data_IF_041314986627
#
_entry.id   IF_041314986627
#
_cell.length_a   1.000
_cell.length_b   1.000
_cell.length_c   1.000
_cell.angle_alpha   90.00
_cell.angle_beta   90.00
_cell.angle_gamma   90.00
#
_symmetry.space_group_name_H-M   'P 1'
#
loop_
_entity.id
_entity.type
_entity.pdbx_description
1 polymer ?
#
# COMPACT_ATOMS: atom_id res chain seq x y z
N UNK A 1 7.77 9.16 6.72
CA UNK A 1 7.11 9.17 5.60
C UNK A 1 5.56 8.07 5.99
N UNK A 2 4.52 8.82 5.08
CA UNK A 2 3.33 7.61 5.99
C UNK A 2 2.89 7.38 4.46
N UNK A 3 2.67 6.03 4.26
CA UNK A 3 2.54 5.01 2.84
C UNK A 3 1.22 5.18 3.19
N UNK A 4 0.00 5.19 2.17
CA UNK A 4 -1.11 5.03 2.42
C UNK A 4 -1.66 4.28 1.43
N UNK A 5 -2.25 3.05 1.24
CA UNK A 5 -3.01 1.74 0.11
C UNK A 5 -4.12 1.55 0.62
N UNK A 6 -4.64 2.28 -0.96
CA UNK A 6 -5.99 2.38 -1.00
C UNK A 6 -5.85 0.80 -1.87
N UNK A 7 -6.79 -0.05 -1.68
CA UNK A 7 -6.76 -1.59 -2.32
C UNK A 7 -8.29 -1.73 -2.66
N UNK A 8 -8.67 -1.18 -4.17
CA UNK A 8 -10.09 -1.74 -4.53
C UNK A 8 -9.72 -2.83 -5.08
N UNK A 9 -11.18 -3.80 -6.08
CA UNK A 9 -10.93 -4.57 -6.42
C UNK A 9 -10.63 -4.76 -7.91
N UNK A 10 -9.77 -3.40 -8.09
CA UNK A 10 -9.38 -3.08 -9.47
C UNK A 10 -8.23 -2.79 -9.40
N UNK A 11 -8.11 -2.19 -8.78
CA UNK A 11 -6.90 -1.27 -8.59
C UNK A 11 -6.00 -0.85 -6.90
N UNK A 12 -4.82 -1.13 -7.04
CA UNK A 12 -4.08 -0.52 -6.00
C UNK A 12 -3.07 0.50 -6.11
N UNK A 13 -4.05 1.35 -5.36
CA UNK A 13 -3.20 2.76 -5.25
C UNK A 13 -2.29 3.17 -3.98
N UNK A 14 -1.07 3.82 -4.34
CA UNK A 14 -0.23 3.98 -3.20
C UNK A 14 0.03 5.64 -3.13
N UNK A 15 -0.49 6.24 -1.86
CA UNK A 15 0.14 7.78 -1.51
C UNK A 15 0.81 7.84 -0.63
N UNK A 16 2.06 8.63 -0.82
CA UNK A 16 3.24 9.04 -0.33
C UNK A 16 2.94 9.85 0.79
N UNK A 17 2.81 10.29 2.14
CA UNK A 17 3.25 11.93 2.65
C UNK A 17 4.02 11.80 3.38
N UNK A 18 4.42 12.85 3.59
CA UNK A 18 5.05 13.74 5.28
C UNK A 18 4.76 13.96 6.32
N UNK A 19 5.40 14.47 7.04
CA UNK A 19 4.89 14.55 8.76
C UNK A 19 3.78 15.52 8.44
N UNK A 20 3.35 16.20 7.55
CA UNK A 20 2.25 17.86 7.72
C UNK A 20 1.25 16.99 6.59
N UNK A 21 1.07 15.63 6.48
CA UNK A 21 -0.12 14.86 5.79
C UNK A 21 -0.03 15.65 4.17
N UNK A 22 0.89 16.23 4.05
CA UNK A 22 0.83 16.57 1.97
C UNK A 22 1.50 15.57 1.71
N UNK A 23 0.84 15.41 0.35
CA UNK A 23 1.12 14.31 -0.57
C UNK A 23 2.19 14.65 -1.54
N UNK A 24 3.19 13.92 -1.26
CA UNK A 24 4.74 13.78 -1.78
C UNK A 24 4.73 12.92 -3.44
N UNK A 25 4.14 11.90 -3.43
CA UNK A 25 4.24 11.20 -4.35
C UNK A 25 2.67 9.82 -4.51
N UNK A 26 2.38 9.96 -5.99
CA UNK A 26 1.40 8.61 -5.79
C UNK A 26 1.55 8.05 -7.16
N UNK A 27 1.00 6.68 -7.33
CA UNK A 27 1.29 5.66 -7.93
C UNK A 27 -0.17 4.41 -8.18
N UNK A 28 -0.12 3.98 -9.38
CA UNK A 28 -1.31 2.91 -8.95
C UNK A 28 -0.78 1.77 -9.68
N UNK A 29 -1.31 0.39 -9.60
CA UNK A 29 -1.12 -0.80 -10.27
C UNK A 29 -2.22 -1.60 -10.22
N UNK A 30 -2.91 -2.65 -11.22
CA UNK A 30 -3.74 -3.35 -11.40
C UNK A 30 -4.02 -4.59 -9.65
N UNK A 31 -5.21 -4.81 -9.60
CA UNK A 31 -4.75 -5.71 -8.13
C UNK A 31 -4.52 -6.89 -8.80
N UNK A 32 -3.82 -7.76 -8.26
CA UNK A 32 -3.76 -9.22 -8.61
C UNK A 32 -4.76 -10.13 -7.48
N UNK A 33 -5.75 -10.82 -8.90
CA UNK A 33 -7.29 -11.34 -8.39
C UNK A 33 -6.65 -12.36 -7.93
N UNK A 34 -5.83 -13.47 -8.86
CA UNK A 34 -5.66 -14.61 -9.13
C UNK A 34 -4.79 -15.32 -8.25
N UNK A 35 -4.06 -15.17 -7.18
CA UNK A 35 -2.99 -14.89 -6.30
C UNK A 35 -2.89 -14.54 -4.73
N UNK A 36 -3.33 -14.64 -3.75
CA UNK A 36 -2.66 -13.94 -2.86
C UNK A 36 -1.05 -13.43 -2.54
N UNK A 37 -0.33 -14.50 -3.53
CA UNK A 37 1.53 -14.10 -3.02
C UNK A 37 1.89 -13.39 -4.21
N UNK A 38 0.84 -13.26 -5.22
CA UNK A 38 1.02 -11.73 -6.31
C UNK A 38 0.53 -10.54 -6.08
N UNK A 39 -0.52 -10.85 -5.01
CA UNK A 39 -1.33 -9.37 -4.61
C UNK A 39 0.14 -8.98 -3.57
N UNK A 40 0.46 -10.28 -2.16
CA UNK A 40 1.79 -9.50 -1.40
C UNK A 40 2.76 -8.78 -2.05
N UNK A 41 3.04 -9.56 -3.07
CA UNK A 41 4.68 -8.61 -3.63
C UNK A 41 4.14 -7.75 -4.42
N UNK A 42 3.11 -7.59 -5.21
CA UNK A 42 2.27 -5.99 -5.40
C UNK A 42 2.61 -5.00 -4.65
N UNK A 43 2.21 -5.10 -2.97
CA UNK A 43 2.37 -3.96 -2.43
C UNK A 43 3.84 -3.99 -1.93
N UNK A 44 4.26 -5.29 -1.38
CA UNK A 44 5.86 -5.02 -1.24
C UNK A 44 6.85 -4.16 -2.49
N UNK A 45 6.72 -4.92 -3.78
CA UNK A 45 7.31 -3.87 -4.67
C UNK A 45 6.81 -2.14 -4.55
N UNK A 46 5.81 -2.15 -4.27
CA UNK A 46 5.21 -0.56 -4.07
C UNK A 46 6.00 0.25 -2.77
N UNK A 47 6.00 -0.11 -1.55
CA UNK A 47 6.70 -0.16 -0.08
C UNK A 47 7.86 -0.12 -0.68
N UNK A 48 8.76 -0.68 -1.13
CA UNK A 48 10.62 -0.91 -1.87
C UNK A 48 10.61 0.27 -2.68
N UNK A 49 9.77 0.69 -3.74
CA UNK A 49 9.87 1.44 -4.57
C UNK A 49 9.58 3.16 -3.53
N UNK A 50 8.94 3.41 -2.83
CA UNK A 50 8.82 4.29 -1.76
C UNK A 50 9.65 4.13 -1.20
N UNK A 51 10.24 3.49 -0.21
CA UNK A 51 11.95 3.63 0.70
C UNK A 51 12.58 4.06 -0.14
N UNK A 52 13.06 3.55 -1.49
CA UNK A 52 14.13 4.15 -2.56
C UNK A 52 14.05 5.13 -2.80
N UNK A 53 12.70 5.63 -3.40
CA UNK A 53 12.36 7.21 -3.63
C UNK A 53 13.01 8.54 -2.41
N UNK A 54 12.28 7.99 -1.43
CA UNK A 54 12.62 8.94 -0.28
C UNK A 54 13.94 8.43 0.74
N UNK A 55 14.35 7.64 0.45
CA UNK A 55 15.52 7.27 1.13
C UNK A 55 15.43 6.89 2.98
N UNK A 56 14.43 6.54 3.03
CA UNK A 56 13.55 6.43 4.58
C UNK A 56 12.46 5.00 4.45
N UNK A 57 12.42 4.06 5.81
CA UNK A 57 11.70 3.12 5.67
C UNK A 57 10.02 3.83 6.11
N UNK A 58 9.41 4.25 5.73
CA UNK A 58 8.01 4.86 5.85
C UNK A 58 7.17 3.72 6.43
N UNK A 59 6.13 4.40 7.65
CA UNK A 59 4.98 3.94 8.00
C UNK A 59 3.98 3.36 6.59
N UNK A 60 3.32 1.84 6.95
CA UNK A 60 2.50 1.55 6.25
C UNK A 60 0.77 1.22 6.69
N UNK A 61 0.34 1.77 6.30
CA UNK A 61 -1.65 1.35 6.28
C UNK A 61 -1.99 1.56 5.10
N UNK A 62 -3.04 0.71 5.67
CA UNK A 62 -3.59 -0.09 4.22
C UNK A 62 -5.18 -0.06 4.47
N UNK A 63 -5.80 0.45 3.52
CA UNK A 63 -7.76 0.36 3.51
C UNK A 63 -7.51 -0.46 2.48
N UNK A 64 -8.78 -1.62 2.51
CA UNK A 64 -9.14 -2.29 2.02
C UNK A 64 -11.01 -2.39 2.13
N UNK A 65 -12.10 -2.62 1.29
CA UNK A 65 -13.25 -3.08 1.29
C UNK A 65 -13.30 -4.10 2.12
N UNK A 66 -13.45 -3.89 3.33
CA UNK A 66 -13.64 -5.00 3.97
C UNK A 66 -14.01 -5.32 5.47
N UNK A 67 -13.90 -6.20 6.46
CA UNK A 67 -13.41 -6.46 7.72
C UNK A 67 -11.93 -6.74 7.23
N UNK A 68 -10.85 -6.28 8.03
CA UNK A 68 -9.83 -6.23 7.54
C UNK A 68 -9.09 -7.52 8.67
N UNK A 69 -9.30 -7.12 9.54
CA UNK A 69 -9.25 -8.42 10.95
C UNK A 69 -10.21 -8.54 11.57
N UNK A 70 -10.23 -9.79 12.01
CA UNK A 70 -11.03 -10.66 13.16
C UNK A 70 -10.40 -10.89 14.19
N UNK A 71 -9.93 -10.90 15.41
CA UNK A 71 -9.50 -11.59 16.49
C UNK A 71 -7.85 -12.44 16.45
N UNK A 72 -8.43 -13.67 15.18
CA UNK A 72 -7.38 -14.19 15.32
C UNK A 72 -6.99 -14.19 13.64
N UNK A 73 -6.93 -13.04 13.01
CA UNK A 73 -6.43 -12.90 11.90
C UNK A 73 -6.07 -13.74 10.91
N UNK A 74 -7.30 -14.32 10.55
CA UNK A 74 -7.74 -15.26 9.40
C UNK A 74 -9.05 -14.96 9.02
#
# INVERSE_FOLDING_TARGET
MYYGFDIGGTKIALGVFDKDLKLQWETRVPTPRESYDEFLTAIAALVAQADERFGVIGSVGIGIPGMPETDDGT
#
